data_IF_452340848194
#
_entry.id   IF_452340848194
#
_cell.length_a   1.000
_cell.length_b   1.000
_cell.length_c   1.000
_cell.angle_alpha   90.00
_cell.angle_beta   90.00
_cell.angle_gamma   90.00
#
_symmetry.space_group_name_H-M   'P 1'
#
loop_
_entity.id
_entity.type
_entity.pdbx_description
1 polymer ?
#
# COMPACT_ATOMS: atom_id res chain seq x y z
N UNK A 1 -6.74 -5.43 -13.69
CA UNK A 1 -5.64 -4.90 -13.44
C UNK A 1 -6.06 -3.48 -12.68
N UNK A 2 -5.99 -3.40 -11.63
CA UNK A 2 -5.85 -1.89 -10.89
C UNK A 2 -4.56 -1.59 -10.64
N UNK A 3 -4.23 -0.54 -11.50
CA UNK A 3 -3.55 0.40 -11.87
C UNK A 3 -3.42 1.29 -11.22
N UNK A 4 -2.39 2.05 -9.96
CA UNK A 4 -2.34 3.25 -9.47
C UNK A 4 -1.33 4.01 -9.80
N UNK A 5 -1.34 5.27 -9.82
CA UNK A 5 -0.55 6.72 -10.22
C UNK A 5 -0.08 7.02 -9.33
N UNK A 6 1.28 7.47 -8.86
CA UNK A 6 1.53 8.61 -7.98
C UNK A 6 2.21 9.17 -8.75
N UNK A 7 1.78 10.58 -8.71
CA UNK A 7 3.11 11.99 -8.83
C UNK A 7 2.25 13.31 -8.84
N UNK A 8 2.88 14.11 -8.12
CA UNK A 8 2.97 15.56 -8.34
C UNK A 8 4.10 16.07 -8.13
N UNK A 9 4.42 17.43 -9.12
CA UNK A 9 5.76 17.80 -8.87
C UNK A 9 5.32 18.98 -7.98
N UNK A 10 6.42 19.64 -7.80
CA UNK A 10 6.45 20.88 -6.44
C UNK A 10 6.11 22.23 -7.32
N UNK A 11 5.71 22.39 -8.27
CA UNK A 11 6.07 24.05 -9.34
C UNK A 11 4.37 23.51 -10.08
N UNK A 12 3.04 22.98 -9.92
CA UNK A 12 1.37 22.71 -9.80
C UNK A 12 1.73 22.60 -11.20
N UNK A 13 2.97 22.63 -12.28
CA UNK A 13 2.32 22.45 -13.70
C UNK A 13 2.42 20.96 -14.10
N UNK A 14 1.66 20.15 -15.15
CA UNK A 14 2.08 18.94 -15.55
C UNK A 14 3.90 19.35 -16.04
N UNK A 15 4.80 19.03 -15.17
CA UNK A 15 5.94 19.09 -16.28
C UNK A 15 6.48 17.79 -16.98
N UNK A 16 6.17 17.76 -18.01
CA UNK A 16 6.79 16.28 -18.21
C UNK A 16 8.22 16.20 -18.63
N UNK A 17 9.12 17.05 -17.81
CA UNK A 17 10.13 16.92 -17.88
C UNK A 17 10.79 15.96 -16.38
N UNK A 18 10.52 14.77 -17.03
CA UNK A 18 11.63 13.52 -16.41
C UNK A 18 11.13 12.46 -15.67
N UNK A 19 10.43 12.80 -14.88
CA UNK A 19 9.49 12.54 -13.29
C UNK A 19 8.42 11.39 -14.10
N UNK A 20 9.01 10.34 -13.67
CA UNK A 20 7.79 8.93 -14.30
C UNK A 20 6.98 8.43 -13.05
N UNK A 21 5.80 8.41 -13.83
CA UNK A 21 4.67 8.22 -12.78
C UNK A 21 4.31 7.06 -12.11
N UNK A 22 4.89 5.97 -11.29
CA UNK A 22 4.75 4.78 -10.83
C UNK A 22 3.56 4.19 -10.83
N UNK A 23 3.38 3.04 -11.95
CA UNK A 23 1.94 2.48 -11.88
C UNK A 23 2.58 0.70 -10.87
N UNK A 24 1.89 0.97 -10.30
CA UNK A 24 1.45 0.15 -9.44
C UNK A 24 0.52 -0.97 -9.40
N UNK A 25 0.73 -1.94 -9.62
CA UNK A 25 -0.29 -3.27 -9.91
C UNK A 25 -0.25 -4.35 -8.68
N UNK A 26 -1.69 -4.98 -8.69
CA UNK A 26 -2.26 -5.96 -7.15
C UNK A 26 -1.29 -7.34 -7.92
N UNK A 27 -0.94 -8.09 -6.81
CA UNK A 27 -0.74 -10.05 -7.03
C UNK A 27 -1.18 -10.62 -6.01
N UNK A 28 -1.98 -11.31 -6.40
CA UNK A 28 -2.29 -12.72 -5.99
C UNK A 28 -1.92 -13.99 -6.12
N UNK A 29 -1.03 -13.85 -6.65
CA UNK A 29 0.44 -14.55 -6.61
C UNK A 29 1.27 -14.90 -7.68
N UNK A 30 2.67 -15.63 -7.25
CA UNK A 30 3.80 -15.18 -7.93
C UNK A 30 3.93 -15.33 -9.73
N UNK A 31 2.81 -16.08 -10.26
CA UNK A 31 2.56 -15.67 -11.61
C UNK A 31 2.08 -14.92 -12.15
N UNK A 32 0.89 -14.56 -10.98
CA UNK A 32 0.17 -12.80 -11.49
C UNK A 32 1.66 -11.73 -11.45
N UNK A 33 2.45 -11.68 -10.40
CA UNK A 33 3.36 -10.87 -9.73
C UNK A 33 4.15 -10.77 -10.90
N UNK A 34 4.82 -11.66 -11.92
CA UNK A 34 5.56 -11.80 -12.79
C UNK A 34 4.89 -11.34 -13.77
N UNK A 35 3.80 -11.66 -14.36
CA UNK A 35 2.55 -11.02 -15.54
C UNK A 35 2.45 -9.64 -15.48
N UNK A 36 2.11 -8.98 -14.22
CA UNK A 36 1.96 -7.75 -14.32
C UNK A 36 3.20 -6.75 -14.47
N UNK A 37 4.17 -7.36 -13.91
CA UNK A 37 5.86 -6.62 -14.29
C UNK A 37 5.93 -6.76 -15.60
N UNK A 38 5.98 -7.59 -16.08
CA UNK A 38 6.23 -7.88 -17.74
C UNK A 38 5.24 -7.41 -18.46
N UNK A 39 4.07 -7.12 -17.89
CA UNK A 39 3.24 -6.02 -18.57
C UNK A 39 3.66 -4.73 -18.48
N UNK A 40 4.33 -3.83 -17.73
CA UNK A 40 4.90 -2.92 -17.32
C UNK A 40 4.51 -1.89 -16.17
N UNK A 41 4.51 -2.76 -15.26
CA UNK A 41 4.06 -2.28 -13.47
C UNK A 41 5.64 -1.90 -13.38
N UNK A 42 5.61 -0.98 -12.56
CA UNK A 42 6.82 0.05 -11.87
C UNK A 42 7.06 -1.07 -10.70
N UNK A 43 6.03 -1.42 -9.65
CA UNK A 43 5.61 -1.52 -8.37
C UNK A 43 4.61 -2.50 -8.56
N UNK A 44 4.81 -3.87 -7.92
CA UNK A 44 3.74 -4.85 -6.92
C UNK A 44 3.43 -4.34 -5.86
N UNK A 45 1.93 -4.56 -5.65
CA UNK A 45 1.76 -4.90 -4.08
C UNK A 45 1.28 -6.32 -4.14
N UNK A 46 1.52 -6.87 -2.95
CA UNK A 46 1.13 -8.40 -2.64
C UNK A 46 0.88 -8.51 -1.28
N UNK A 47 -0.18 -9.63 -1.04
CA UNK A 47 -0.14 -10.14 0.12
C UNK A 47 0.90 -11.52 0.43
N UNK A 48 1.57 -11.45 1.68
CA UNK A 48 2.01 -12.98 2.30
C UNK A 48 1.01 -13.65 2.66
N UNK A 49 1.01 -14.53 3.82
CA UNK A 49 0.38 -15.57 4.28
C UNK A 49 -0.23 -14.99 5.49
N UNK A 50 0.58 -13.76 6.56
CA UNK A 50 0.11 -12.98 7.62
C UNK A 50 -0.14 -11.90 7.31
N UNK A 51 -1.05 -11.02 7.96
CA UNK A 51 -1.23 -9.96 8.14
C UNK A 51 -2.52 -9.04 7.07
N UNK A 52 -2.56 -9.43 5.93
CA UNK A 52 -2.89 -8.80 4.75
C UNK A 52 -4.51 -8.89 4.42
N UNK A 53 -5.52 -8.31 4.22
CA UNK A 53 -6.55 -8.12 4.39
C UNK A 53 -7.08 -8.93 3.01
N UNK A 54 -6.76 -9.48 2.12
CA UNK A 54 -7.01 -10.77 1.28
C UNK A 54 -6.83 -12.09 2.04
N UNK A 55 -6.96 -12.28 3.18
CA UNK A 55 -6.09 -13.29 3.39
C UNK A 55 -7.22 -14.87 3.38
N UNK A 56 -7.92 -14.59 2.41
CA UNK A 56 -8.34 -15.63 1.40
C UNK A 56 -8.61 -16.04 0.54
N UNK A 57 -7.67 -14.76 -0.22
CA UNK A 57 -7.36 -14.98 -1.69
C UNK A 57 -5.54 -15.37 -1.27
N UNK A 58 -5.34 -15.93 -2.92
CA UNK A 58 -4.20 -16.45 -2.44
C UNK A 58 -3.12 -15.70 -2.50
N UNK A 59 -2.23 -15.61 -1.08
CA UNK A 59 -1.35 -15.39 -1.10
C UNK A 59 -0.23 -16.00 -0.95
N UNK A 60 1.44 -15.22 -0.97
CA UNK A 60 2.59 -15.69 -1.54
C UNK A 60 2.79 -16.84 -0.08
N UNK A 61 3.50 -17.45 0.20
CA UNK A 61 4.52 -18.05 1.03
C UNK A 61 5.54 -17.67 0.99
N UNK A 62 6.85 -17.63 2.10
CA UNK A 62 8.24 -16.90 2.19
C UNK A 62 8.97 -17.61 0.87
N UNK A 63 8.92 -18.06 0.55
CA UNK A 63 9.46 -18.84 -0.79
C UNK A 63 9.69 -18.08 -1.98
N UNK A 64 8.12 -18.17 -2.16
CA UNK A 64 7.59 -17.23 -3.42
C UNK A 64 7.56 -15.70 -3.19
N UNK A 65 8.15 -15.38 -2.00
CA UNK A 65 7.92 -13.76 -1.69
C UNK A 65 9.14 -13.57 -2.19
N UNK A 66 10.13 -14.19 -1.79
CA UNK A 66 11.51 -13.82 -2.19
C UNK A 66 12.12 -14.24 -3.58
N UNK A 67 11.26 -15.15 -4.01
CA UNK A 67 11.38 -15.32 -5.49
C UNK A 67 10.71 -14.28 -6.14
N UNK A 68 9.39 -13.82 -6.11
CA UNK A 68 8.90 -12.43 -5.92
C UNK A 68 9.93 -11.06 -5.89
N UNK A 69 10.16 -10.97 -4.92
CA UNK A 69 11.78 -9.64 -4.95
C UNK A 69 12.47 -10.03 -5.56
N UNK A 70 13.02 -10.82 -5.72
CA UNK A 70 14.31 -11.40 -7.02
C UNK A 70 13.82 -10.88 -8.58
N UNK A 71 12.87 -11.58 -8.50
CA UNK A 71 12.31 -10.71 -9.86
C UNK A 71 11.98 -10.00 -10.18
N UNK A 72 11.59 -8.93 -9.11
CA UNK A 72 10.97 -7.70 -9.41
C UNK A 72 12.99 -6.99 -9.58
N UNK A 73 13.20 -7.07 -8.32
CA UNK A 73 14.64 -6.24 -8.55
C UNK A 73 15.63 -6.63 -9.49
N UNK A 74 15.62 -7.74 -10.34
CA UNK A 74 16.59 -7.93 -11.56
C UNK A 74 16.08 -7.32 -12.17
N UNK A 75 14.92 -6.64 -13.08
CA UNK A 75 13.99 -5.92 -13.51
C UNK A 75 13.63 -4.68 -13.19
N UNK A 76 14.55 -3.97 -12.10
CA UNK A 76 14.57 -2.70 -11.86
C UNK A 76 12.79 -2.35 -11.18
N UNK A 77 12.57 -3.06 -10.59
CA UNK A 77 10.77 -3.14 -10.07
C UNK A 77 10.78 -3.54 -8.49
N UNK A 78 9.54 -2.88 -8.09
CA UNK A 78 9.62 -2.54 -6.80
C UNK A 78 8.27 -3.61 -6.01
N UNK A 79 8.49 -4.55 -4.91
CA UNK A 79 7.73 -5.12 -4.25
C UNK A 79 6.95 -4.24 -2.89
N UNK A 80 6.42 -3.73 -2.96
CA UNK A 80 5.17 -3.74 -1.71
C UNK A 80 4.45 -4.85 -0.59
N UNK A 81 4.83 -4.96 0.19
CA UNK A 81 3.76 -5.98 1.46
C UNK A 81 2.65 -5.22 1.98
N UNK A 82 1.39 -6.23 2.08
CA UNK A 82 0.04 -5.77 2.83
C UNK A 82 0.39 -6.28 3.86
N UNK A 83 0.18 -5.49 5.28
CA UNK A 83 0.59 -5.22 6.27
C UNK A 83 -0.95 -4.42 7.06
N UNK A 84 -2.18 -4.91 6.34
CA UNK A 84 -3.09 -3.80 6.36
C UNK A 84 -4.19 -4.29 6.80
N UNK A 85 -4.22 -5.33 7.78
CA UNK A 85 -5.56 -5.34 8.74
C UNK A 85 -5.23 -4.67 10.21
N UNK A 86 -6.19 -5.05 10.95
CA UNK A 86 -6.25 -4.84 12.24
C UNK A 86 -5.61 -5.80 13.20
N UNK A 87 -4.44 -5.42 13.82
CA UNK A 87 -3.59 -6.56 14.48
C UNK A 87 -4.25 -6.72 15.78
N UNK A 88 -4.09 -7.76 16.46
CA UNK A 88 -4.25 -7.80 18.11
C UNK A 88 -3.28 -7.41 18.94
N UNK A 89 -3.13 -7.50 19.79
CA UNK A 89 -1.81 -7.55 21.03
C UNK A 89 -0.62 -8.25 20.64
N UNK A 90 -1.93 -9.65 20.86
CA UNK A 90 -0.61 -10.77 21.36
C UNK A 90 -0.06 -11.37 19.44
N UNK A 91 -0.48 -10.75 18.45
CA UNK A 91 -0.10 -10.70 16.84
C UNK A 91 1.49 -9.67 16.93
N UNK A 92 1.08 -8.59 17.25
CA UNK A 92 2.07 -7.64 17.29
C UNK A 92 3.35 -7.31 17.96
N UNK A 93 2.86 -8.32 19.39
CA UNK A 93 4.24 -8.34 20.27
C UNK A 93 4.92 -9.93 19.55
N UNK A 94 4.12 -10.33 19.14
CA UNK A 94 4.74 -12.17 19.31
C UNK A 94 5.29 -12.59 17.58
N UNK A 95 4.84 -11.75 16.88
CA UNK A 95 4.98 -12.06 15.18
C UNK A 95 4.99 -11.32 14.40
N UNK A 96 4.66 -10.34 14.17
CA UNK A 96 4.76 -8.96 13.40
C UNK A 96 6.31 -8.85 12.77
N UNK A 97 7.36 -8.81 13.93
CA UNK A 97 8.58 -8.82 13.33
C UNK A 97 9.17 -9.51 12.83
N UNK A 98 9.15 -10.72 13.65
CA UNK A 98 9.68 -11.83 12.64
C UNK A 98 9.55 -12.71 11.28
N UNK A 99 7.74 -11.79 11.24
CA UNK A 99 7.33 -12.28 9.80
C UNK A 99 8.13 -11.44 8.99
N UNK A 100 8.41 -9.63 9.39
CA UNK A 100 8.86 -8.87 8.41
C UNK A 100 10.20 -9.27 8.14
N UNK A 101 10.63 -9.60 9.16
CA UNK A 101 12.24 -9.41 9.18
C UNK A 101 12.90 -10.02 8.08
N UNK A 102 12.63 -11.36 7.44
CA UNK A 102 12.86 -12.17 6.55
C UNK A 102 13.08 -11.44 5.19
N UNK A 103 11.64 -10.72 5.32
CA UNK A 103 11.36 -9.77 3.91
C UNK A 103 12.00 -8.50 3.46
N UNK A 104 12.70 -7.90 4.58
CA UNK A 104 13.47 -6.73 4.93
C UNK A 104 15.07 -7.04 4.75
N UNK A 105 15.20 -8.13 5.19
CA UNK A 105 17.08 -8.88 4.56
C UNK A 105 17.04 -8.92 3.46
N UNK A 106 15.84 -9.13 2.91
CA UNK A 106 15.88 -9.64 1.26
C UNK A 106 16.03 -8.05 0.59
N UNK A 107 15.69 -7.12 1.23
CA UNK A 107 15.48 -6.30 0.38
C UNK A 107 14.08 -5.38 0.36
N UNK A 108 13.05 -5.73 0.89
CA UNK A 108 11.22 -5.59 0.72
C UNK A 108 11.65 -3.59 0.51
N UNK A 109 10.74 -3.63 -0.60
CA UNK A 109 10.80 -1.93 -0.83
C UNK A 109 10.05 -0.95 0.21
N UNK A 110 8.98 -1.52 0.28
CA UNK A 110 8.12 -1.23 1.17
C UNK A 110 7.10 -2.20 2.17
N UNK A 111 6.05 -1.37 3.11
CA UNK A 111 5.08 -1.75 3.84
C UNK A 111 3.67 -0.96 3.89
N UNK A 112 2.58 -1.76 3.15
CA UNK A 112 1.88 -0.87 3.35
C UNK A 112 0.71 -1.14 4.53
N UNK A 113 0.57 0.06 5.21
CA UNK A 113 0.03 -0.45 6.66
C UNK A 113 -1.33 0.45 7.01
N UNK A 114 -2.16 -0.54 7.91
CA UNK A 114 -3.52 0.25 8.47
C UNK A 114 -3.15 1.07 9.78
N UNK A 115 -2.59 0.57 10.37
CA UNK A 115 -2.54 0.38 12.18
C UNK A 115 -1.44 1.53 12.55
N UNK A 116 -1.59 2.25 13.43
CA UNK A 116 -0.83 3.21 13.85
C UNK A 116 0.37 2.32 14.50
N UNK A 117 0.20 1.65 15.69
CA UNK A 117 0.95 0.85 16.24
C UNK A 117 1.68 0.23 15.48
N UNK A 118 1.45 -0.03 14.30
CA UNK A 118 2.10 -1.43 13.40
C UNK A 118 3.03 -0.22 12.48
N UNK A 119 2.75 0.39 12.06
CA UNK A 119 3.74 1.82 11.38
C UNK A 119 4.68 2.04 12.37
N UNK A 120 4.21 2.93 13.89
CA UNK A 120 5.62 2.67 14.81
C UNK A 120 6.54 1.68 15.24
N UNK A 121 6.25 0.20 15.45
CA UNK A 121 6.77 -0.64 15.80
C UNK A 121 7.78 -0.94 14.32
N UNK A 122 7.59 -1.18 12.73
CA UNK A 122 7.85 -1.16 11.65
C UNK A 122 9.26 -0.24 11.64
N UNK A 123 8.88 1.20 12.55
CA UNK A 123 10.08 2.19 11.73
C UNK A 123 11.13 1.86 13.10
N UNK A 124 10.66 1.77 14.13
CA UNK A 124 11.69 1.48 15.55
C UNK A 124 12.31 -0.30 15.42
N UNK A 125 12.25 -0.46 14.62
CA UNK A 125 12.42 -1.96 14.00
C UNK A 125 13.37 -1.87 12.69
N UNK A 126 12.88 -1.50 11.72
CA UNK A 126 13.04 -1.45 10.54
C UNK A 126 13.31 0.03 9.81
N UNK A 127 14.31 1.01 10.23
CA UNK A 127 14.58 2.26 9.88
C UNK A 127 14.54 2.90 8.66
N UNK A 128 14.92 2.16 7.91
CA UNK A 128 15.15 2.52 6.15
C UNK A 128 13.86 1.74 5.74
N UNK A 129 12.86 0.76 6.20
CA UNK A 129 11.88 0.53 5.51
C UNK A 129 10.48 1.62 5.06
N UNK A 130 10.21 2.15 3.80
CA UNK A 130 9.37 2.43 3.72
C UNK A 130 8.13 1.86 4.02
N UNK A 131 7.35 2.61 4.57
CA UNK A 131 5.76 2.97 4.63
C UNK A 131 4.82 3.19 4.60
N UNK A 132 3.86 3.03 3.82
CA UNK A 132 2.65 3.48 2.73
C UNK A 132 1.69 3.67 3.78
N UNK A 133 0.73 4.64 4.14
CA UNK A 133 -0.34 4.76 4.78
C UNK A 133 -1.19 4.20 3.89
N UNK A 134 -2.07 3.05 4.54
CA UNK A 134 -3.09 1.96 3.08
C UNK A 134 -4.27 3.23 3.08
N UNK A 135 -4.66 2.97 2.45
CA UNK A 135 -6.27 3.36 1.81
C UNK A 135 -7.31 3.07 2.95
N UNK A 136 -7.01 1.52 3.68
CA UNK A 136 -8.13 1.48 4.86
C UNK A 136 -7.49 2.72 6.05
N UNK A 137 -6.71 3.28 5.96
CA UNK A 137 -6.90 4.33 6.74
C UNK A 137 -7.58 5.48 6.68
N UNK A 138 -8.23 5.71 6.08
CA UNK A 138 -9.69 6.55 5.42
C UNK A 138 -8.85 8.13 5.34
N UNK A 139 -7.95 8.22 4.48
CA UNK A 139 -7.29 9.68 4.49
C UNK A 139 -8.62 10.23 3.79
N UNK A 140 -8.64 11.21 3.57
CA UNK A 140 -9.36 11.90 3.12
C UNK A 140 -9.95 13.72 3.30
N UNK A 141 -8.53 13.93 3.83
CA UNK A 141 -8.02 15.71 3.86
C UNK A 141 -6.56 15.94 4.16
N UNK A 142 -5.85 17.40 4.53
CA UNK A 142 -4.66 17.85 4.65
C UNK A 142 -4.33 17.19 5.93
N UNK A 143 -5.10 17.28 6.93
CA UNK A 143 -4.74 17.01 8.05
C UNK A 143 -4.37 15.71 8.99
N UNK A 144 -5.23 14.53 8.23
CA UNK A 144 -4.85 13.39 8.53
C UNK A 144 -3.96 12.86 8.02
N UNK A 145 -3.76 13.35 6.69
CA UNK A 145 -2.39 12.97 6.12
C UNK A 145 -0.67 13.75 6.68
N UNK A 146 -1.01 14.84 6.93
CA UNK A 146 -0.34 14.97 7.94
C UNK A 146 0.35 14.92 9.36
N UNK A 147 -0.97 13.94 10.03
CA UNK A 147 -0.10 13.12 11.07
C UNK A 147 0.60 11.82 10.64
N UNK A 148 0.15 11.06 9.49
CA UNK A 148 0.93 9.68 9.03
C UNK A 148 2.17 10.20 8.45
N UNK A 149 2.49 10.95 7.79
CA UNK A 149 3.64 12.22 7.48
C UNK A 149 4.47 12.23 8.72
N UNK A 150 3.92 12.72 10.10
CA UNK A 150 5.06 13.05 11.05
C UNK A 150 5.25 11.74 12.07
N UNK A 151 4.49 10.88 11.36
CA UNK A 151 4.68 9.22 12.10
C UNK A 151 5.22 8.55 11.35
N UNK A 152 5.95 9.16 9.88
CA UNK A 152 6.49 8.57 9.18
C UNK A 152 5.78 7.61 7.80
N UNK A 153 5.25 7.90 7.88
CA UNK A 153 4.74 7.54 6.24
C UNK A 153 5.16 8.03 4.85
N UNK A 154 5.79 7.87 4.42
CA UNK A 154 6.52 8.38 2.85
C UNK A 154 5.35 8.69 1.92
N UNK A 155 4.37 7.75 1.86
CA UNK A 155 3.26 7.62 1.12
C UNK A 155 2.29 7.15 1.75
N UNK A 156 0.74 8.15 1.34
CA UNK A 156 -0.37 8.10 1.28
C UNK A 156 -0.98 7.62 0.46
N UNK A 157 -2.01 6.43 0.41
CA UNK A 157 -2.67 5.88 -0.34
C UNK A 157 -4.70 6.64 0.11
N UNK A 158 -4.55 7.55 -1.22
CA UNK A 158 -6.10 7.97 -1.33
C UNK A 158 -7.13 7.76 -0.81
N UNK A 159 -8.28 7.68 -0.01
CA UNK A 159 -9.87 7.61 -0.65
C UNK A 159 -9.94 7.77 -1.81
N UNK A 160 -10.85 7.29 -2.19
CA UNK A 160 -11.54 7.50 -3.92
C UNK A 160 -12.14 8.28 -3.64
N UNK A 161 -13.27 8.75 -2.13
CA UNK A 161 -14.00 9.99 -2.27
C UNK A 161 -13.13 11.17 -2.40
N UNK A 162 -11.62 10.97 -2.23
CA UNK A 162 -10.86 12.86 -2.96
C UNK A 162 -11.14 13.16 -4.23
N UNK A 163 -11.20 14.11 -4.15
CA UNK A 163 -11.06 15.20 -5.41
C UNK A 163 -10.14 15.29 -5.60
N UNK A 164 -9.76 15.27 -7.35
CA UNK A 164 -8.67 15.97 -7.47
C UNK A 164 -7.76 17.13 -6.84
N UNK A 165 -9.03 18.35 -6.78
CA UNK A 165 -8.67 19.33 -5.56
C UNK A 165 -8.01 19.53 -4.76
N UNK A 166 -8.56 18.42 -3.86
CA UNK A 166 -8.34 17.67 -2.71
C UNK A 166 -6.65 17.19 -2.39
N UNK A 167 -6.62 16.66 -3.74
CA UNK A 167 -5.22 15.37 -3.82
C UNK A 167 -4.39 16.88 -4.07
N UNK A 168 -4.52 17.87 -5.18
CA UNK A 168 -3.93 19.23 -4.75
C UNK A 168 -3.09 19.97 -3.86
N UNK A 169 -4.34 20.12 -3.11
CA UNK A 169 -4.01 20.60 -1.75
C UNK A 169 -3.28 19.79 -1.13
N UNK A 170 -3.26 18.41 -0.87
CA UNK A 170 -2.67 17.28 -0.21
C UNK A 170 -0.96 17.80 -0.90
N UNK A 171 -1.15 17.11 -1.66
CA UNK A 171 0.29 17.53 -2.55
C UNK A 171 1.35 19.16 -2.14
N UNK A 172 0.26 20.20 -2.16
CA UNK A 172 1.06 20.92 -1.91
C UNK A 172 1.26 21.50 -0.50
N UNK A 173 0.42 20.99 0.47
CA UNK A 173 0.93 21.20 2.38
C UNK A 173 1.97 20.02 2.20
N UNK A 174 2.35 19.01 1.55
CA UNK A 174 3.43 18.07 1.65
C UNK A 174 4.11 17.25 0.69
N UNK A 175 4.94 18.08 0.37
CA UNK A 175 5.68 18.19 -1.10
C UNK A 175 6.37 16.85 -1.47
N UNK A 176 6.86 16.54 -0.14
CA UNK A 176 8.16 15.47 0.13
C UNK A 176 7.28 13.92 -0.13
N UNK A 177 5.93 14.01 0.30
CA UNK A 177 5.09 12.50 0.32
C UNK A 177 4.74 12.49 -0.60
N UNK A 178 4.92 11.38 -0.90
CA UNK A 178 4.20 10.37 -2.44
C UNK A 178 2.41 10.49 -2.18
N UNK A 179 1.93 10.48 -2.87
CA UNK A 179 0.11 10.65 -3.44
C UNK A 179 0.19 9.43 -4.00
N UNK A 180 -0.64 8.32 -3.61
CA UNK A 180 -0.81 7.06 -4.52
C UNK A 180 -2.37 7.30 -4.48
N UNK A 181 -3.29 7.20 -6.18
CA UNK A 181 -4.38 6.96 -6.09
C UNK A 181 -4.75 6.25 -6.89
N UNK A 182 -6.19 5.49 -6.56
CA UNK A 182 -6.83 4.47 -7.41
C UNK A 182 -7.56 4.96 -8.99
N UNK A 183 -6.24 4.68 -9.91
CA UNK A 183 -7.36 4.96 -10.96
C UNK A 183 -8.23 3.86 -12.47
N UNK A 184 -7.55 2.65 -11.63
CA UNK A 184 -8.62 1.25 -12.47
C UNK A 184 -8.56 0.10 -11.40
N UNK A 185 -10.20 -0.43 -11.32
CA UNK A 185 -10.12 -1.43 -10.84
C UNK A 185 -11.71 -1.48 -10.27
N UNK A 186 -12.11 -2.35 -9.19
CA UNK A 186 -13.85 -2.28 -8.92
C UNK A 186 -13.29 -1.62 -7.80
N UNK A 187 -14.67 -0.75 -7.74
CA UNK A 187 -15.03 0.43 -6.67
C UNK A 187 -15.32 -0.64 -5.95
N UNK A 188 -15.15 -0.26 -4.25
CA UNK A 188 -16.18 -0.28 -3.21
C UNK A 188 -16.85 0.40 -3.34
N UNK A 189 -18.74 0.16 -2.85
CA UNK A 189 -19.51 0.58 -2.89
C UNK A 189 -19.88 1.33 -1.53
N UNK A 190 -19.05 0.92 -0.63
CA UNK A 190 -18.55 1.65 0.77
C UNK A 190 -18.00 2.85 0.68
N UNK A 191 -17.98 3.90 1.26
CA UNK A 191 -17.55 4.74 1.98
C UNK A 191 -15.72 4.39 1.83
N UNK A 192 -14.34 4.80 1.86
CA UNK A 192 -13.71 3.96 1.55
C UNK A 192 -13.44 3.01 3.21
N UNK A 193 -13.37 1.88 2.97
CA UNK A 193 -12.84 1.22 4.32
C UNK A 193 -14.26 1.09 5.42
N UNK A 194 -15.29 1.89 5.10
CA UNK A 194 -16.36 1.84 5.96
C UNK A 194 -17.23 0.67 5.55
N UNK A 195 -17.24 -0.81 5.76
CA UNK A 195 -18.33 -1.54 5.46
C UNK A 195 -19.07 -2.07 6.21
N UNK A 196 -19.44 -1.33 7.33
CA UNK A 196 -20.46 -1.47 8.23
C UNK A 196 -22.01 -0.56 7.85
N UNK A 197 -21.49 0.34 6.58
CA UNK A 197 -22.48 0.60 6.19
C UNK A 197 -23.22 0.62 4.84
N UNK A 198 -22.29 -0.75 4.20
CA UNK A 198 -22.25 -1.01 3.49
C UNK A 198 -23.62 -2.24 3.19
N UNK A 199 -25.12 -1.95 2.17
CA UNK A 199 -25.97 -3.10 2.26
C UNK A 199 -25.11 -3.71 1.62
N UNK A 200 -24.19 -4.49 2.12
CA UNK A 200 -23.42 -5.75 1.25
C UNK A 200 -24.23 -7.00 1.35
N UNK A 201 -23.83 -7.94 0.33
CA UNK A 201 -24.84 -9.51 0.48
C UNK A 201 -23.99 -10.38 1.11
N UNK A 202 -22.19 -10.00 1.23
CA UNK A 202 -21.54 -10.16 2.47
C UNK A 202 -22.23 -10.02 4.30
N UNK A 203 -23.01 -9.45 4.53
CA UNK A 203 -23.48 -8.68 5.66
C UNK A 203 -24.51 -9.52 6.01
N UNK A 204 -25.15 -10.01 4.99
CA UNK A 204 -26.80 -10.80 4.99
C UNK A 204 -26.32 -12.20 5.20
N UNK A 205 -24.95 -13.07 5.50
CA UNK A 205 -24.31 -14.12 5.31
C UNK A 205 -24.19 -14.74 6.48
N UNK A 206 -24.65 -14.07 7.90
CA UNK A 206 -24.38 -14.00 9.23
C UNK A 206 -25.80 -13.98 10.05
N UNK A 207 -26.53 -15.03 9.40
CA UNK A 207 -27.47 -15.16 10.69
C UNK A 207 -28.27 -16.78 10.45
#
# INVERSE_FOLDING_TARGET
>A
MTGYYTYMDNKGGYNNAGKVVEVLAPAGSLDICKAVINAGADAVYLGGDMFGARAYAGNLNQEEMFEALDYAHKLDRHIYLTVNTLLKQNEIEGQLIDYIAPFYERGLDAVIVQDLGVMRLIRQNFPDMDIHASTQMTQTGVEGAGLLYKAGAVRVVTSREMTLGEIKKLHKAYPDMEIESFVHGAMCYCYSCLLYTSPSPRDRSVS
#
